data_IF_153430390676
#
_entry.id   IF_153430390676
#
_cell.length_a   1.000
_cell.length_b   1.000
_cell.length_c   1.000
_cell.angle_alpha   90.00
_cell.angle_beta   90.00
_cell.angle_gamma   90.00
#
_symmetry.space_group_name_H-M   'P 1'
#
loop_
_entity.id
_entity.type
_entity.pdbx_description
1 polymer ?
#
# COMPACT_ATOMS: atom_id res chain seq x y z
N UNK A 1 10.30 36.02 -6.81
CA UNK A 1 10.53 35.65 -5.86
C UNK A 1 11.73 34.40 -6.01
N UNK A 2 12.83 34.45 -5.74
CA UNK A 2 13.84 33.21 -6.10
C UNK A 2 13.46 31.40 -6.15
N UNK A 3 13.29 31.13 -6.34
CA UNK A 3 13.01 29.46 -5.96
C UNK A 3 14.73 28.70 -5.85
N UNK A 4 14.39 28.20 -4.30
CA UNK A 4 15.79 28.18 -3.92
C UNK A 4 14.87 26.41 -3.41
N UNK A 5 16.27 25.39 -3.14
CA UNK A 5 15.43 23.68 -2.60
C UNK A 5 15.23 24.35 -1.25
N UNK A 6 15.57 25.37 -0.83
CA UNK A 6 15.01 25.76 0.61
C UNK A 6 13.61 25.73 0.81
N UNK A 7 13.26 26.21 -0.14
CA UNK A 7 11.47 26.49 -0.12
C UNK A 7 10.78 24.64 0.77
N UNK A 8 11.35 23.93 0.26
CA UNK A 8 10.52 22.46 1.10
C UNK A 8 11.26 22.04 2.85
N UNK A 9 11.88 23.62 3.06
CA UNK A 9 12.31 23.40 4.63
C UNK A 9 10.97 23.89 5.38
N UNK A 10 10.62 23.36 6.68
CA UNK A 10 11.67 22.23 7.31
C UNK A 10 11.61 20.94 6.89
N UNK A 11 12.22 20.14 6.69
CA UNK A 11 11.99 18.54 5.96
C UNK A 11 12.19 17.11 7.28
N UNK A 12 12.46 18.04 8.52
CA UNK A 12 12.69 17.40 9.68
C UNK A 12 13.02 17.92 11.15
N UNK A 13 13.20 17.49 12.19
CA UNK A 13 12.89 18.08 13.27
C UNK A 13 14.47 17.59 13.83
N UNK A 14 14.97 18.40 13.46
CA UNK A 14 16.89 18.44 13.32
C UNK A 14 16.99 18.26 14.88
N UNK A 15 16.69 19.73 15.63
CA UNK A 15 16.91 20.12 16.74
C UNK A 15 16.44 19.06 18.06
N UNK A 16 15.35 19.20 17.63
CA UNK A 16 14.42 17.69 19.19
C UNK A 16 13.33 17.12 18.45
N UNK A 17 13.34 16.10 18.37
CA UNK A 17 12.22 15.43 17.77
C UNK A 17 10.73 15.27 19.45
N UNK A 18 9.54 15.99 18.66
CA UNK A 18 8.99 15.93 18.75
C UNK A 18 8.27 14.59 19.83
N UNK A 19 7.58 14.57 21.14
CA UNK A 19 7.66 13.37 21.82
C UNK A 19 6.31 12.66 21.37
N UNK A 20 5.53 13.25 20.95
CA UNK A 20 4.56 12.40 20.45
C UNK A 20 4.85 11.33 18.62
N UNK A 21 5.58 12.07 18.15
CA UNK A 21 6.15 11.71 17.55
C UNK A 21 7.44 10.62 17.36
N UNK A 22 7.82 10.23 18.68
CA UNK A 22 8.44 9.42 19.20
C UNK A 22 7.73 8.33 19.89
N UNK A 23 6.56 8.74 20.38
CA UNK A 23 6.09 7.46 21.05
C UNK A 23 5.53 7.12 20.36
N UNK A 24 4.49 7.57 19.13
CA UNK A 24 4.04 6.59 17.90
C UNK A 24 5.07 6.17 16.80
N UNK A 25 6.18 6.23 17.02
CA UNK A 25 7.17 5.62 16.23
C UNK A 25 7.57 4.46 16.82
N UNK A 26 7.79 4.61 18.42
CA UNK A 26 7.96 3.14 18.85
C UNK A 26 6.42 2.08 18.68
N UNK A 27 5.51 2.81 19.29
CA UNK A 27 4.31 2.51 19.05
C UNK A 27 4.20 1.22 17.66
N UNK A 28 4.09 2.44 16.65
CA UNK A 28 4.01 1.69 15.00
C UNK A 28 5.09 0.52 15.01
N UNK A 29 6.88 0.61 15.22
CA UNK A 29 7.17 -0.50 15.51
C UNK A 29 7.01 -1.98 16.05
N UNK A 30 6.39 -1.67 17.19
CA UNK A 30 6.09 -2.90 18.22
C UNK A 30 4.34 -3.37 17.74
N UNK A 31 3.48 -2.97 17.01
CA UNK A 31 2.81 -3.14 16.18
C UNK A 31 2.99 -3.87 15.11
N UNK A 32 4.49 -3.21 14.10
CA UNK A 32 4.54 -3.98 13.18
C UNK A 32 4.91 -5.20 13.08
N UNK A 33 5.61 -5.33 14.26
CA UNK A 33 6.56 -6.39 14.76
C UNK A 33 5.52 -7.50 14.54
N UNK A 34 4.37 -7.76 15.29
CA UNK A 34 3.25 -8.27 15.29
C UNK A 34 2.29 -9.35 13.95
N UNK A 35 2.96 -8.05 13.39
CA UNK A 35 1.84 -8.65 12.21
C UNK A 35 2.40 -9.73 10.91
N UNK A 36 1.57 -10.69 11.17
CA UNK A 36 1.54 -12.31 10.42
C UNK A 36 1.97 -12.95 11.55
N UNK A 37 2.74 -12.38 12.85
CA UNK A 37 2.69 -13.71 13.54
C UNK A 37 1.57 -15.02 13.56
N UNK A 38 2.46 -16.03 13.53
CA UNK A 38 1.42 -17.20 13.24
C UNK A 38 0.67 -17.82 12.37
N UNK A 39 1.12 -16.94 11.71
CA UNK A 39 0.98 -17.08 9.58
C UNK A 39 2.01 -17.96 9.12
N UNK A 40 1.53 -19.31 8.72
CA UNK A 40 3.24 -19.66 7.52
C UNK A 40 3.58 -18.71 7.08
N UNK A 41 4.50 -18.35 6.51
CA UNK A 41 5.23 -17.86 5.50
C UNK A 41 4.65 -17.54 4.38
N UNK A 42 4.33 -18.94 3.66
CA UNK A 42 3.45 -18.94 2.61
C UNK A 42 2.21 -18.65 2.05
N UNK A 43 1.42 -18.42 3.20
CA UNK A 43 0.03 -17.97 3.49
C UNK A 43 0.48 -16.81 3.36
N UNK A 44 1.28 -15.85 4.37
CA UNK A 44 1.44 -14.69 4.41
C UNK A 44 1.76 -13.94 3.21
N UNK A 45 2.60 -14.93 2.47
CA UNK A 45 3.00 -13.92 1.04
C UNK A 45 1.50 -14.30 -0.08
N UNK A 46 0.72 -15.27 -0.25
CA UNK A 46 -0.52 -14.72 -0.41
C UNK A 46 -1.57 -13.60 0.10
N UNK A 47 -1.50 -13.39 1.27
CA UNK A 47 -2.44 -12.59 1.94
C UNK A 47 -1.64 -11.15 1.17
N UNK A 48 -0.33 -10.73 1.39
CA UNK A 48 0.69 -9.94 0.96
C UNK A 48 0.01 -9.46 -0.52
N UNK A 49 -0.36 -10.48 -1.22
CA UNK A 49 -0.65 -10.24 -2.94
C UNK A 49 -2.26 -9.64 -2.98
N UNK A 50 -3.28 -10.17 -1.73
CA UNK A 50 -4.55 -9.56 -1.63
C UNK A 50 -4.55 -8.11 -1.26
N UNK A 51 -3.38 -7.78 -0.17
CA UNK A 51 -3.35 -6.64 0.28
C UNK A 51 -2.54 -5.33 -0.77
N UNK A 52 -1.68 -6.05 -1.43
CA UNK A 52 -1.15 -5.20 -2.75
C UNK A 52 -2.04 -4.94 -3.54
N UNK A 53 -2.97 -5.51 -4.25
CA UNK A 53 -4.40 -5.53 -4.67
C UNK A 53 -5.06 -4.49 -4.16
N UNK A 54 -5.22 -4.78 -3.00
CA UNK A 54 -6.07 -3.27 -1.90
C UNK A 54 -5.15 -2.26 -2.04
N UNK A 55 -3.82 -1.46 -1.94
CA UNK A 55 -3.21 -0.67 -1.55
C UNK A 55 -3.02 -0.20 -3.29
N UNK A 56 -3.05 -0.87 -3.78
CA UNK A 56 -3.28 -0.23 -5.48
C UNK A 56 -4.80 0.22 -5.80
N UNK A 57 -5.64 -0.29 -5.57
CA UNK A 57 -6.98 0.06 -5.46
C UNK A 57 -7.19 1.28 -4.69
N UNK A 58 -6.89 1.58 -3.71
CA UNK A 58 -6.66 2.87 -2.94
C UNK A 58 -6.03 4.46 -3.51
N UNK A 59 -4.92 3.47 -3.88
CA UNK A 59 -3.57 4.08 -3.99
C UNK A 59 -4.23 5.37 -5.50
N UNK A 60 -5.17 4.65 -6.44
CA UNK A 60 -5.76 5.16 -7.44
C UNK A 60 -7.35 5.47 -7.10
N UNK A 61 -8.11 5.54 -6.36
CA UNK A 61 -9.26 6.23 -6.06
C UNK A 61 -8.67 7.25 -5.31
N UNK A 62 -7.57 7.84 -4.44
CA UNK A 62 -6.96 8.79 -4.38
C UNK A 62 -7.20 10.04 -5.57
N UNK A 63 -6.71 9.43 -6.50
CA UNK A 63 -6.19 10.32 -7.90
C UNK A 63 -8.17 10.44 -8.67
N UNK A 64 -9.15 9.86 -8.09
CA UNK A 64 -10.31 9.42 -8.62
C UNK A 64 -10.76 8.47 -9.87
N UNK A 65 -9.42 7.71 -9.80
CA UNK A 65 -9.38 6.60 -10.61
C UNK A 65 -10.34 5.35 -9.87
N UNK A 66 -11.76 4.95 -10.21
CA UNK A 66 -12.30 3.59 -9.36
C UNK A 66 -12.16 2.44 -10.30
N UNK A 67 -11.38 1.85 -9.95
CA UNK A 67 -11.34 0.27 -10.63
C UNK A 67 -12.06 -0.37 -9.82
N UNK A 68 -12.76 -1.46 -10.47
CA UNK A 68 -13.29 -2.29 -9.21
C UNK A 68 -11.88 -3.50 -9.40
N UNK A 69 -12.09 -4.29 -8.23
CA UNK A 69 -11.36 -5.18 -7.81
C UNK A 69 -11.07 -6.82 -8.55
N UNK A 70 -12.29 -6.93 -8.89
CA UNK A 70 -12.48 -8.03 -10.30
C UNK A 70 -11.84 -7.54 -11.51
N UNK A 71 -11.59 -5.83 -11.99
CA UNK A 71 -11.10 -5.80 -12.99
C UNK A 71 -9.51 -5.53 -12.92
N UNK A 72 -9.16 -5.68 -11.36
CA UNK A 72 -7.90 -5.77 -11.31
C UNK A 72 -7.11 -7.15 -11.14
N UNK A 73 -7.89 -7.86 -10.42
CA UNK A 73 -7.43 -9.32 -11.01
C UNK A 73 -7.32 -9.82 -12.01
N UNK A 74 -8.35 -9.55 -13.31
CA UNK A 74 -8.66 -10.19 -14.69
C UNK A 74 -7.36 -9.64 -15.59
N UNK A 75 -6.49 -8.38 -14.69
CA UNK A 75 -5.83 -7.59 -15.24
C UNK A 75 -4.59 -8.35 -15.02
N UNK A 76 -4.34 -8.90 -13.85
CA UNK A 76 -3.33 -9.20 -13.42
C UNK A 76 -3.41 -11.02 -13.67
N UNK A 77 -4.20 -11.28 -13.96
CA UNK A 77 -4.67 -12.65 -15.04
C UNK A 77 -4.26 -12.95 -15.97
N UNK A 78 -3.48 -11.29 -16.87
CA UNK A 78 -3.27 -11.51 -18.40
C UNK A 78 -4.93 -11.82 -19.28
N UNK A 79 -5.96 -11.80 -18.46
CA UNK A 79 -7.41 -12.09 -18.98
C UNK A 79 -7.70 -10.47 -20.03
N UNK A 80 -8.52 -11.05 -20.59
CA UNK A 80 -8.76 -9.72 -21.60
C UNK A 80 -9.48 -8.93 -20.93
N UNK A 81 -9.92 -7.55 -21.84
CA UNK A 81 -10.65 -6.83 -20.66
C UNK A 81 -11.38 -5.95 -21.24
N UNK A 82 -12.60 -5.33 -20.60
CA UNK A 82 -13.67 -4.70 -21.54
C UNK A 82 -12.65 -2.95 -21.78
N UNK A 83 -12.89 -2.57 -23.19
CA UNK A 83 -12.49 -1.29 -23.36
C UNK A 83 -12.67 -0.43 -22.42
N UNK A 84 -13.86 -0.23 -21.78
CA UNK A 84 -14.14 0.71 -20.88
C UNK A 84 -13.52 0.86 -19.33
N UNK A 85 -12.93 -0.32 -18.76
CA UNK A 85 -12.53 -0.30 -18.16
C UNK A 85 -10.88 -0.89 -18.30
N UNK A 86 -10.55 -1.05 -19.19
CA UNK A 86 -9.18 -1.86 -19.73
C UNK A 86 -8.36 -0.56 -19.11
N UNK A 87 -8.30 0.81 -19.25
CA UNK A 87 -7.21 2.03 -18.63
C UNK A 87 -6.85 1.65 -17.37
N UNK A 88 -8.01 1.63 -16.55
CA UNK A 88 -7.92 1.96 -15.05
C UNK A 88 -7.49 0.79 -14.25
N UNK A 89 -8.19 -0.50 -15.35
CA UNK A 89 -7.25 -2.00 -14.70
C UNK A 89 -5.96 -2.12 -14.94
N UNK A 90 -5.47 -1.74 -16.07
CA UNK A 90 -3.98 -1.64 -16.27
C UNK A 90 -3.32 -0.87 -15.91
N UNK A 91 -4.01 0.41 -15.13
CA UNK A 91 -2.99 1.26 -14.44
C UNK A 91 -3.26 0.79 -12.56
N UNK A 92 -3.69 0.07 -12.13
CA UNK A 92 -4.08 -0.55 -11.27
C UNK A 92 -3.01 -2.19 -11.23
N UNK A 93 -3.44 -2.69 -12.69
CA UNK A 93 -2.20 -3.90 -12.47
C UNK A 93 -0.84 -2.88 -12.75
N UNK A 94 -0.32 -1.94 -13.29
CA UNK A 94 1.18 -1.76 -13.51
C UNK A 94 1.46 -1.16 -11.83
N UNK A 95 0.56 -0.30 -10.73
CA UNK A 95 0.85 -0.02 -9.55
C UNK A 95 1.16 -1.59 -9.12
N UNK A 96 0.26 -2.84 -8.94
CA UNK A 96 0.76 -4.23 -8.20
C UNK A 96 2.26 -4.48 -8.37
N UNK A 97 2.13 -4.47 -9.84
CA UNK A 97 3.83 -5.17 -10.41
C UNK A 97 5.03 -4.16 -9.72
N UNK A 98 4.74 -3.00 -9.58
CA UNK A 98 5.59 -2.14 -9.21
C UNK A 98 6.20 -2.21 -7.82
N UNK A 99 5.12 -2.37 -6.99
CA UNK A 99 4.93 -2.74 -5.38
C UNK A 99 5.36 -3.65 -5.34
N UNK A 100 5.22 -5.14 -6.15
CA UNK A 100 5.66 -6.71 -6.16
C UNK A 100 7.03 -6.29 -5.91
N UNK A 101 7.89 -5.79 -7.49
CA UNK A 101 8.96 -5.14 -7.48
C UNK A 101 9.87 -5.07 -6.15
N UNK A 102 9.05 -3.60 -5.61
CA UNK A 102 9.60 -3.57 -4.63
C UNK A 102 10.18 -3.96 -3.20
N UNK A 103 9.03 -4.97 -3.09
CA UNK A 103 9.00 -5.97 -2.39
C UNK A 103 10.07 -7.26 -2.60
N UNK A 104 10.28 -7.68 -3.44
CA UNK A 104 11.13 -8.50 -4.10
C UNK A 104 12.53 -7.93 -3.77
N UNK A 105 12.73 -6.86 -4.23
CA UNK A 105 14.21 -5.97 -4.19
C UNK A 105 14.58 -5.83 -2.30
N UNK A 106 13.76 -5.30 -1.75
CA UNK A 106 13.61 -5.62 -0.08
C UNK A 106 14.41 -6.83 -0.02
N UNK A 107 13.49 -7.99 0.27
CA UNK A 107 13.65 -9.48 0.41
C UNK A 107 15.01 -9.93 -0.15
N UNK A 108 15.43 -9.12 -1.35
CA UNK A 108 16.90 -9.69 -1.75
C UNK A 108 17.96 -8.74 -1.29
N UNK A 109 17.95 -7.69 0.04
CA UNK A 109 18.86 -6.78 -0.02
C UNK A 109 18.96 -5.92 -1.00
N UNK A 110 18.29 -5.49 -1.92
CA UNK A 110 19.01 -5.06 -2.99
C UNK A 110 18.15 -3.87 -3.15
N UNK A 111 17.05 -3.48 -2.27
CA UNK A 111 16.79 -2.23 -2.45
C UNK A 111 17.23 -0.83 -2.27
N UNK A 112 16.98 -0.53 -3.02
CA UNK A 112 17.83 1.31 -3.16
C UNK A 112 17.61 1.89 -2.09
N UNK A 113 18.04 3.36 -2.13
CA UNK A 113 17.21 4.42 -1.00
C UNK A 113 15.95 5.48 -1.31
N UNK A 114 14.68 4.44 -1.01
CA UNK A 114 13.68 4.91 -1.98
C UNK A 114 13.28 6.80 -1.80
N UNK A 115 14.14 7.67 -1.54
CA UNK A 115 14.27 9.28 -1.78
C UNK A 115 15.14 9.27 -2.32
N UNK A 116 16.13 8.82 -3.06
CA UNK A 116 16.93 8.98 -4.25
C UNK A 116 16.16 9.21 -5.51
N UNK A 117 16.68 9.50 -6.27
CA UNK A 117 16.73 10.36 -7.85
C UNK A 117 16.16 9.28 -8.16
N UNK A 118 17.11 8.41 -8.52
CA UNK A 118 16.95 6.91 -9.11
C UNK A 118 16.11 6.27 -8.56
N UNK A 119 15.61 5.77 -7.67
CA UNK A 119 14.70 4.84 -7.11
C UNK A 119 13.43 5.55 -7.30
N UNK A 120 13.20 6.98 -7.43
CA UNK A 120 11.95 7.80 -7.89
C UNK A 120 11.67 7.35 -8.89
N UNK A 121 12.84 8.03 -10.07
CA UNK A 121 13.23 7.72 -11.91
C UNK A 121 12.57 6.88 -11.90
N UNK A 122 12.86 5.49 -11.70
CA UNK A 122 12.62 4.03 -11.30
C UNK A 122 11.38 3.61 -11.60
N UNK A 123 10.62 3.93 -10.02
CA UNK A 123 9.51 3.90 -9.68
C UNK A 123 8.79 4.28 -10.90
N UNK A 124 8.32 5.57 -11.32
CA UNK A 124 7.57 6.13 -12.46
C UNK A 124 8.00 5.17 -13.79
N UNK A 125 9.37 5.13 -14.05
CA UNK A 125 9.39 4.54 -15.19
C UNK A 125 8.82 3.03 -15.19
N UNK A 126 9.21 2.14 -13.81
CA UNK A 126 8.67 0.93 -14.18
C UNK A 126 6.60 0.98 -14.32
N UNK A 127 6.18 2.17 -13.66
CA UNK A 127 4.74 2.00 -13.69
C UNK A 127 4.30 2.41 -15.08
N UNK A 128 5.20 3.47 -15.54
CA UNK A 128 4.27 3.99 -16.74
C UNK A 128 4.95 2.95 -18.01
N UNK A 129 6.12 1.93 -17.79
CA UNK A 129 6.57 0.99 -18.73
C UNK A 129 5.42 -0.19 -18.59
N UNK A 130 4.55 -0.88 -17.52
CA UNK A 130 3.85 -1.65 -17.63
C UNK A 130 2.22 -1.13 -18.21
N UNK A 131 2.58 -0.19 -18.24
CA UNK A 131 1.10 0.92 -18.92
C UNK A 131 1.34 0.74 -20.87
N UNK A 132 0.07 0.37 -21.80
CA UNK A 132 0.57 0.47 -22.92
C UNK A 132 1.02 1.82 -23.69
N UNK A 133 1.34 2.28 -24.59
CA UNK A 133 1.70 3.12 -24.93
C UNK A 133 0.54 4.61 -25.62
N UNK A 134 -0.29 3.93 -25.57
CA UNK A 134 -1.78 5.25 -25.83
C UNK A 134 -2.15 5.97 -24.01
N UNK A 135 -1.95 5.29 -23.34
CA UNK A 135 -2.33 5.79 -21.77
C UNK A 135 -1.23 6.37 -21.20
N UNK A 136 0.43 6.48 -22.09
CA UNK A 136 1.11 7.61 -21.64
C UNK A 136 1.19 8.57 -21.94
N UNK A 137 -0.07 9.52 -21.81
CA UNK A 137 -0.75 10.83 -22.42
C UNK A 137 -1.17 11.78 -21.28
N UNK A 138 -0.58 13.05 -21.08
CA UNK A 138 -1.34 13.94 -20.30
C UNK A 138 -2.24 15.33 -21.24
N UNK A 139 -3.28 15.62 -20.47
CA UNK A 139 -3.48 17.06 -21.31
C UNK A 139 -3.08 17.77 -20.47
N UNK A 140 -2.60 18.79 -21.26
CA UNK A 140 -2.48 20.09 -20.90
C UNK A 140 -3.08 21.53 -20.50
N UNK A 141 -2.75 22.08 -19.52
CA UNK A 141 -3.64 23.08 -19.22
C UNK A 141 -4.26 24.06 -20.87
N UNK A 142 -3.15 24.24 -21.88
CA UNK A 142 -3.52 24.67 -23.43
C UNK A 142 -4.36 23.82 -24.02
N UNK A 143 -4.56 22.44 -23.49
CA UNK A 143 -5.56 21.68 -24.15
C UNK A 143 -5.02 20.60 -24.91
N UNK A 144 -3.23 20.77 -25.17
CA UNK A 144 -2.28 20.04 -25.76
C UNK A 144 -2.33 18.93 -25.20
N UNK A 145 -2.45 17.52 -25.65
CA UNK A 145 -1.75 16.41 -25.26
C UNK A 145 -0.01 16.21 -25.24
N UNK A 146 0.56 15.91 -24.04
CA UNK A 146 1.73 15.99 -23.80
C UNK A 146 1.87 14.09 -24.09
N UNK A 147 3.39 14.06 -24.14
CA UNK A 147 3.98 12.42 -23.78
C UNK A 147 4.22 12.51 -22.28
N UNK A 148 4.31 11.35 -21.69
CA UNK A 148 4.56 11.09 -20.36
C UNK A 148 5.64 10.01 -20.47
N UNK A 149 7.42 11.23 -20.83
CA UNK A 149 7.96 10.67 -20.88
C UNK A 149 8.57 9.33 -19.32
N UNK A 150 8.39 8.16 -19.45
CA UNK A 150 8.56 7.07 -18.32
C UNK A 150 10.44 7.77 -17.38
N UNK A 151 10.07 8.11 -16.40
CA UNK A 151 11.31 9.09 -15.24
C UNK A 151 11.80 9.70 -15.75
N UNK A 152 11.11 10.54 -16.66
CA UNK A 152 11.56 11.81 -16.42
C UNK A 152 10.41 13.09 -15.63
N UNK A 153 11.82 13.84 -15.14
CA UNK A 153 11.09 14.90 -14.23
C UNK A 153 10.72 16.37 -15.68
N UNK A 154 9.72 16.86 -15.51
CA UNK A 154 9.26 18.36 -16.07
C UNK A 154 10.34 18.90 -15.98
N UNK A 155 10.53 19.65 -17.05
CA UNK A 155 11.62 20.40 -17.46
C UNK A 155 11.47 21.53 -17.76
N UNK A 156 10.54 21.85 -18.41
CA UNK A 156 10.17 23.07 -19.65
C UNK A 156 9.18 23.81 -18.61
N UNK A 157 9.03 25.19 -18.60
CA UNK A 157 8.15 26.12 -18.21
C UNK A 157 6.26 25.72 -18.55
N UNK A 158 6.05 24.69 -20.16
CA UNK A 158 4.86 24.34 -20.53
C UNK A 158 4.62 23.22 -19.83
N UNK A 159 5.74 22.39 -18.99
CA UNK A 159 5.34 21.69 -17.84
C UNK A 159 4.95 21.42 -16.58
N UNK A 160 4.93 23.17 -16.57
CA UNK A 160 4.45 23.46 -15.12
C UNK A 160 3.28 23.00 -14.40
N UNK A 161 2.62 22.79 -13.52
CA UNK A 161 1.84 22.03 -13.06
C UNK A 161 1.06 23.17 -12.05
N UNK A 162 -0.18 22.82 -11.53
CA UNK A 162 -0.96 23.43 -10.70
C UNK A 162 -1.93 22.52 -9.69
N UNK A 163 -1.40 22.17 -8.56
CA UNK A 163 -2.11 21.17 -7.39
C UNK A 163 -3.40 21.75 -6.42
N UNK A 164 -4.48 21.52 -6.83
CA UNK A 164 -5.52 22.64 -6.09
C UNK A 164 -5.10 23.70 -5.77
N UNK A 165 -4.72 24.32 -4.58
CA UNK A 165 -4.39 25.47 -4.47
C UNK A 165 -2.60 26.17 -4.20
N UNK A 166 -2.10 24.92 -4.28
CA UNK A 166 -0.48 24.77 -4.32
C UNK A 166 0.18 24.86 -5.85
N UNK A 167 1.36 25.77 -5.85
CA UNK A 167 2.32 25.64 -6.71
C UNK A 167 3.32 25.55 -6.92
N UNK A 168 3.39 23.57 -7.09
CA UNK A 168 5.13 23.19 -7.37
C UNK A 168 6.12 24.31 -7.19
N UNK A 169 7.63 24.04 -7.34
CA UNK A 169 8.11 24.49 -8.14
C UNK A 169 8.62 24.58 -9.38
N UNK A 170 8.68 25.73 -10.20
CA UNK A 170 9.29 25.40 -11.73
C UNK A 170 9.85 24.60 -12.46
N UNK A 171 9.34 24.17 -13.28
CA UNK A 171 10.09 22.61 -13.86
C UNK A 171 11.72 22.94 -14.24
N UNK A 172 12.17 24.11 -14.51
CA UNK A 172 13.76 24.36 -14.16
C UNK A 172 14.15 24.44 -12.85
N UNK A 173 13.43 24.20 -12.17
CA UNK A 173 13.62 23.90 -10.43
C UNK A 173 13.77 22.66 -9.71
N UNK A 174 13.12 21.63 -10.64
CA UNK A 174 12.65 20.72 -10.26
C UNK A 174 14.05 19.81 -9.74
N UNK A 175 15.15 19.72 -10.91
CA UNK A 175 16.27 18.82 -10.43
C UNK A 175 16.78 19.39 -9.15
N UNK A 176 17.25 20.52 -9.27
CA UNK A 176 17.76 21.13 -7.66
C UNK A 176 17.03 20.76 -6.36
N UNK A 177 15.81 20.72 -7.01
CA UNK A 177 14.84 20.53 -5.24
C UNK A 177 14.87 18.82 -5.25
N UNK A 178 14.83 18.41 -5.83
CA UNK A 178 14.94 16.81 -6.15
C UNK A 178 16.51 16.39 -5.38
N UNK A 179 17.89 17.00 -5.77
CA UNK A 179 18.46 16.40 -5.34
C UNK A 179 18.78 16.84 -3.93
N UNK A 180 18.49 18.03 -3.58
CA UNK A 180 18.23 18.47 -2.32
C UNK A 180 17.18 17.60 -1.45
N UNK A 181 15.78 17.48 -1.90
CA UNK A 181 15.01 16.11 -1.47
C UNK A 181 15.97 14.94 -0.96
N UNK A 182 16.43 14.38 -1.76
CA UNK A 182 17.35 13.23 -1.51
C UNK A 182 18.24 13.43 -0.90
N UNK A 183 18.84 14.74 -0.29
CA UNK A 183 20.34 14.66 0.11
C UNK A 183 19.67 14.64 1.68
N UNK A 184 18.60 15.31 1.80
CA UNK A 184 18.24 15.15 3.24
C UNK A 184 17.49 14.09 3.94
N UNK A 185 16.83 13.31 3.23
CA UNK A 185 16.12 12.07 3.32
C UNK A 185 16.57 11.13 3.58
N UNK A 186 17.86 10.97 2.45
CA UNK A 186 18.73 10.02 2.58
C UNK A 186 19.97 9.53 4.08
N UNK A 187 19.99 11.05 4.90
CA UNK A 187 20.23 11.26 6.03
C UNK A 187 19.59 10.43 7.15
N UNK A 188 18.41 10.87 6.97
CA UNK A 188 17.65 10.24 7.97
C UNK A 188 17.08 8.99 8.29
N UNK A 189 17.69 8.40 6.70
CA UNK A 189 17.33 7.13 6.70
C UNK A 189 18.20 6.48 7.40
N UNK A 190 19.34 6.82 7.83
CA UNK A 190 19.82 6.17 8.34
C UNK A 190 20.23 6.05 9.61
N UNK A 191 18.98 7.03 10.60
CA UNK A 191 18.83 7.02 12.00
C UNK A 191 17.85 6.74 12.72
N UNK A 192 17.68 5.49 13.35
CA UNK A 192 16.84 4.45 13.85
C UNK A 192 15.83 5.61 14.40
N UNK A 193 15.96 6.65 15.25
CA UNK A 193 14.71 7.94 15.98
C UNK A 193 14.17 8.37 14.94
N UNK A 194 14.50 8.59 13.52
CA UNK A 194 14.04 9.44 12.85
C UNK A 194 13.04 8.96 11.28
N UNK A 195 13.98 7.54 11.06
CA UNK A 195 13.51 6.85 9.82
C UNK A 195 12.04 6.67 9.14
N UNK A 196 11.26 5.99 11.29
CA UNK A 196 9.76 6.17 10.33
C UNK A 196 8.95 7.52 10.32
N UNK A 197 9.48 8.52 11.48
CA UNK A 197 9.09 9.45 11.46
C UNK A 197 8.92 10.42 9.75
N UNK A 198 10.25 10.30 9.17
CA UNK A 198 10.91 10.72 8.23
C UNK A 198 9.69 10.52 6.81
N UNK A 199 9.18 9.07 7.05
CA UNK A 199 8.22 8.36 5.65
C UNK A 199 7.03 9.83 5.84
N UNK A 200 6.18 10.20 6.63
CA UNK A 200 5.10 11.36 6.73
C UNK A 200 6.16 12.29 6.25
N UNK A 201 7.03 12.91 6.21
CA UNK A 201 7.67 14.39 5.78
C UNK A 201 8.31 13.96 3.96
N UNK A 202 8.75 12.62 4.10
CA UNK A 202 9.35 12.54 2.88
C UNK A 202 8.38 12.63 1.67
N UNK A 203 6.93 11.82 2.34
CA UNK A 203 6.06 11.72 1.66
C UNK A 203 5.00 13.09 1.40
N UNK A 204 5.27 13.93 2.27
CA UNK A 204 4.77 15.52 2.06
C UNK A 204 5.15 15.90 0.82
N UNK A 205 6.60 16.18 1.34
CA UNK A 205 7.46 17.05 0.43
C UNK A 205 7.99 16.49 -1.18
N UNK A 206 7.83 15.48 -1.12
CA UNK A 206 8.07 14.87 -2.74
C UNK A 206 6.44 15.48 -3.05
N UNK A 207 5.47 15.21 -2.93
CA UNK A 207 4.07 15.93 -3.62
C UNK A 207 4.32 17.55 -3.78
N UNK A 208 4.78 18.09 -2.59
CA UNK A 208 4.85 19.56 -2.99
C UNK A 208 6.20 19.56 -3.86
N UNK A 209 6.70 19.24 -3.95
CA UNK A 209 7.98 19.44 -5.28
C UNK A 209 6.94 18.76 -6.85
N UNK A 210 6.57 17.69 -6.76
CA UNK A 210 5.73 17.50 -7.49
C UNK A 210 6.07 17.45 -9.34
N UNK A 211 7.61 16.38 -8.81
CA UNK A 211 8.71 16.52 -9.95
C UNK A 211 8.23 15.41 -11.56
N UNK A 212 7.04 15.10 -11.19
CA UNK A 212 6.83 14.20 -12.91
C UNK A 212 5.39 15.31 -13.39
N UNK A 213 5.50 14.89 -14.63
CA UNK A 213 4.32 15.29 -15.22
C UNK A 213 2.67 14.83 -14.76
N UNK A 214 2.74 13.70 -14.09
CA UNK A 214 1.78 12.82 -13.97
C UNK A 214 2.10 11.52 -12.83
N UNK A 215 1.00 11.21 -11.98
CA UNK A 215 1.82 9.92 -11.55
C UNK A 215 2.51 10.26 -10.29
N UNK A 216 2.39 11.51 -9.67
CA UNK A 216 3.42 11.69 -8.32
C UNK A 216 2.96 11.41 -7.11
N UNK A 217 1.44 11.38 -7.28
CA UNK A 217 0.61 10.62 -5.85
C UNK A 217 0.63 9.11 -5.64
N UNK A 218 0.83 8.48 -6.83
CA UNK A 218 1.45 6.87 -6.58
C UNK A 218 2.44 6.91 -6.65
N UNK A 219 3.69 7.43 -7.09
CA UNK A 219 4.95 7.20 -7.10
C UNK A 219 5.22 7.57 -5.67
N UNK A 220 4.45 8.82 -4.53
CA UNK A 220 4.80 9.14 -3.51
C UNK A 220 4.68 8.12 -2.44
N UNK A 221 3.40 7.16 -2.47
CA UNK A 221 2.71 5.94 -1.78
C UNK A 221 4.03 4.86 -2.41
N UNK A 222 4.23 4.58 -3.80
CA UNK A 222 5.12 3.25 -3.28
C UNK A 222 6.30 3.60 -2.76
N UNK A 223 6.76 5.16 -2.66
CA UNK A 223 7.96 5.43 -1.93
C UNK A 223 7.71 5.23 -0.56
N UNK A 224 7.01 5.77 0.09
CA UNK A 224 6.61 5.42 1.42
C UNK A 224 6.51 3.95 2.09
N UNK A 225 6.09 3.01 0.96
CA UNK A 225 5.83 1.76 1.09
C UNK A 225 7.39 1.62 0.83
N UNK A 226 8.07 1.45 0.30
CA UNK A 226 9.19 0.87 0.31
C UNK A 226 10.63 1.39 1.34
N UNK A 227 10.08 2.86 1.94
CA UNK A 227 10.68 3.38 3.19
C UNK A 227 10.11 2.32 4.02
N UNK A 228 8.78 2.14 4.44
CA UNK A 228 8.21 1.13 5.39
C UNK A 228 8.98 0.29 5.54
N UNK A 229 9.36 -0.40 4.44
CA UNK A 229 10.07 -1.49 4.54
C UNK A 229 11.78 -1.92 5.44
N UNK A 230 12.28 -0.58 4.64
CA UNK A 230 13.94 -0.54 4.98
C UNK A 230 13.67 0.34 6.69
N UNK A 231 12.58 0.87 6.67
CA UNK A 231 12.68 1.11 8.39
C UNK A 231 12.10 0.02 9.42
N UNK A 232 11.90 -0.93 8.66
CA UNK A 232 11.29 -1.91 9.65
C UNK A 232 10.03 -2.24 10.26
N UNK A 233 9.45 -1.76 9.23
CA UNK A 233 7.71 -2.23 9.52
C UNK A 233 6.96 -2.10 8.41
N UNK A 234 7.66 -2.85 7.64
CA UNK A 234 6.61 -2.98 5.75
C UNK A 234 5.50 -4.20 6.28
N UNK A 235 6.11 -5.45 7.67
CA UNK A 235 5.04 -5.96 7.89
C UNK A 235 4.79 -6.86 7.13
N UNK A 236 5.37 -7.63 6.01
CA UNK A 236 5.87 -8.52 5.45
C UNK A 236 4.46 -8.21 4.31
N UNK A 237 4.17 -6.94 4.02
CA UNK A 237 3.17 -6.28 3.02
C UNK A 237 1.95 -6.65 3.63
N UNK A 238 1.84 -6.92 4.41
CA UNK A 238 0.63 -6.97 4.85
C UNK A 238 -0.39 -5.60 5.41
N UNK A 239 0.30 -4.85 5.57
CA UNK A 239 -0.80 -3.50 5.33
C UNK A 239 -0.13 -2.22 4.62
N UNK A 240 -1.35 -1.49 4.60
CA UNK A 240 -1.19 -0.28 3.11
C UNK A 240 -1.52 1.20 3.73
N UNK A 241 -0.73 1.85 3.23
CA UNK A 241 -0.79 3.47 3.96
C UNK A 241 -1.85 4.29 2.87
N UNK A 242 -2.20 3.37 1.56
CA UNK A 242 -2.87 3.87 0.67
C UNK A 242 -4.37 3.87 0.95
N UNK A 243 -5.02 2.53 1.80
CA UNK A 243 -6.09 2.82 2.27
C UNK A 243 -6.23 3.31 3.22
N UNK A 244 -5.03 3.92 4.17
CA UNK A 244 -5.76 4.39 5.51
C UNK A 244 -5.79 6.41 4.98
N UNK A 245 -5.06 6.55 3.95
CA UNK A 245 -5.09 7.86 3.20
C UNK A 245 -6.51 8.52 2.61
N UNK A 246 -7.03 6.95 1.82
CA UNK A 246 -8.06 7.07 1.34
C UNK A 246 -9.26 7.77 2.00
N UNK A 247 -9.01 6.72 3.24
CA UNK A 247 -10.51 6.95 4.12
C UNK A 247 -10.56 7.81 5.25
N UNK A 248 -8.94 8.06 5.64
CA UNK A 248 -8.94 9.58 6.75
C UNK A 248 -9.06 8.82 7.94
N UNK A 249 -9.08 9.40 9.12
CA UNK A 249 -8.98 8.61 10.54
C UNK A 249 -11.01 9.02 10.55
N UNK A 250 -11.28 10.15 10.66
CA UNK A 250 -12.22 10.83 10.77
C UNK A 250 -13.45 10.59 9.50
N UNK A 251 -12.66 11.32 8.41
CA UNK A 251 -13.30 11.42 6.59
C UNK A 251 -12.44 11.29 6.07
N UNK A 252 -13.15 10.80 4.29
CA UNK A 252 -12.27 10.67 3.38
C UNK A 252 -11.32 12.30 2.47
N UNK A 253 -11.72 12.94 3.30
CA UNK A 253 -11.51 14.83 3.19
C UNK A 253 -9.62 14.90 3.97
N UNK A 254 -9.57 14.00 4.95
CA UNK A 254 -8.39 14.82 5.61
C UNK A 254 -7.54 14.37 5.08
N UNK A 255 -7.05 13.62 4.25
CA UNK A 255 -5.85 12.84 3.59
C UNK A 255 -5.00 14.97 2.95
N UNK A 256 -6.29 15.43 1.86
CA UNK A 256 -6.34 16.55 1.22
C UNK A 256 -5.79 17.88 2.16
N UNK A 257 -6.55 17.77 3.20
CA UNK A 257 -6.79 19.12 4.13
C UNK A 257 -5.32 18.90 4.69
N UNK A 258 -4.98 17.87 5.49
CA UNK A 258 -3.79 17.58 5.84
C UNK A 258 -2.44 18.13 4.92
N UNK A 259 -2.54 17.80 3.78
CA UNK A 259 -1.58 17.97 2.87
C UNK A 259 -1.48 19.33 2.90
N UNK A 260 -2.76 19.96 2.47
CA UNK A 260 -2.74 21.74 2.50
C UNK A 260 -2.19 22.20 3.63
N UNK A 261 -2.29 22.06 4.59
CA UNK A 261 -2.08 22.42 6.04
C UNK A 261 -0.69 22.24 6.26
N UNK A 262 0.17 21.15 5.59
CA UNK A 262 1.54 21.17 5.86
C UNK A 262 2.18 22.05 4.69
N UNK A 263 1.82 22.55 3.64
CA UNK A 263 2.42 23.71 2.83
C UNK A 263 2.39 25.28 3.56
N UNK A 264 1.24 25.35 4.52
CA UNK A 264 1.15 26.66 5.28
C UNK A 264 2.65 26.98 5.19
N UNK A 265 3.09 28.19 5.37
CA UNK A 265 4.12 29.30 5.60
C UNK A 265 4.69 29.23 6.44
N UNK A 266 5.86 29.78 6.98
CA UNK A 266 6.30 29.84 8.54
C UNK A 266 5.41 31.01 8.73
N UNK A 267 5.10 30.69 10.32
CA UNK A 267 4.46 32.03 11.56
C UNK A 267 5.49 32.27 12.61
N UNK A 268 6.42 33.36 12.21
CA UNK A 268 6.69 34.22 12.75
C UNK A 268 8.09 33.31 13.31
N UNK A 269 9.03 33.85 14.25
CA UNK A 269 10.35 33.25 14.41
C UNK A 269 10.55 32.20 15.52
N UNK A 270 8.74 31.77 16.16
CA UNK A 270 8.64 30.20 16.89
C UNK A 270 8.41 29.35 16.21
N UNK A 271 7.95 29.19 15.14
CA UNK A 271 7.79 28.54 14.14
C UNK A 271 9.01 27.47 13.02
N UNK A 272 9.87 27.45 14.18
CA UNK A 272 11.04 26.71 13.27
C UNK A 272 11.52 27.75 12.76
N UNK A 273 12.44 26.82 11.35
CA UNK A 273 12.99 27.34 10.14
C UNK A 273 12.98 27.03 9.16
N UNK A 274 13.03 27.82 8.30
CA UNK A 274 12.67 27.35 6.87
C UNK A 274 11.25 28.46 6.22
N UNK A 275 10.89 27.39 5.17
CA UNK A 275 9.80 28.45 4.36
C UNK A 275 8.53 28.03 4.67
N UNK A 276 8.28 26.72 5.11
CA UNK A 276 6.86 25.96 5.59
C UNK A 276 7.18 26.05 7.11
N UNK A 277 5.94 25.66 8.00
CA UNK A 277 5.66 26.17 9.12
C UNK A 277 5.94 24.67 9.99
N UNK A 278 6.86 24.72 10.39
CA UNK A 278 7.21 23.61 11.90
C UNK A 278 6.87 22.58 12.62
N UNK A 279 5.36 23.77 12.73
CA UNK A 279 4.19 23.44 13.54
C UNK A 279 2.86 22.61 12.66
N UNK A 280 2.86 23.03 11.74
CA UNK A 280 2.32 22.22 10.42
C UNK A 280 2.79 21.23 10.04
N UNK A 281 3.91 20.85 9.65
CA UNK A 281 4.64 19.64 9.41
C UNK A 281 4.50 18.96 11.05
N UNK A 282 4.85 19.43 11.86
CA UNK A 282 4.07 18.33 13.46
C UNK A 282 2.52 17.69 13.15
N UNK A 283 2.09 18.38 12.92
CA UNK A 283 0.87 18.15 12.88
C UNK A 283 0.23 17.09 11.74
N UNK A 284 0.89 17.34 10.36
CA UNK A 284 0.81 16.77 9.66
C UNK A 284 1.53 14.99 9.78
N UNK A 285 2.70 15.28 10.56
CA UNK A 285 3.53 14.05 10.41
C UNK A 285 3.08 13.05 12.00
N UNK A 286 2.00 13.87 12.85
CA UNK A 286 1.57 13.12 14.02
C UNK A 286 0.27 12.64 13.67
N UNK A 287 -0.61 12.79 12.15
CA UNK A 287 -1.97 12.33 11.75
C UNK A 287 -1.38 11.39 10.85
N UNK A 288 -0.53 11.44 10.24
CA UNK A 288 0.27 9.93 9.20
C UNK A 288 0.83 9.24 9.57
N UNK A 289 1.86 9.48 10.93
CA UNK A 289 1.99 8.20 11.84
C UNK A 289 0.51 7.59 12.43
N UNK A 290 0.13 8.40 12.82
CA UNK A 290 -2.25 7.97 13.57
C UNK A 290 -2.83 6.78 12.41
N UNK A 291 -2.75 7.48 11.37
CA UNK A 291 -3.19 7.03 10.18
C UNK A 291 -2.28 5.53 9.64
N UNK A 292 -0.71 5.58 9.78
CA UNK A 292 0.06 3.78 9.83
C UNK A 292 -0.22 3.30 10.48
N UNK A 293 -0.34 3.61 12.20
CA UNK A 293 -0.41 2.51 13.11
C UNK A 293 -2.55 2.25 13.46
N UNK A 294 -2.91 2.97 12.46
CA UNK A 294 -4.57 2.67 12.59
C UNK A 294 -4.83 1.33 11.53
N UNK A 295 -4.03 1.18 10.41
CA UNK A 295 -4.00 0.17 9.11
C UNK A 295 -3.70 -0.67 9.70
N UNK A 296 -2.09 -0.63 10.66
CA UNK A 296 -1.11 -1.59 11.14
C UNK A 296 -2.23 -2.46 12.10
N UNK A 297 -2.99 -1.75 13.03
CA UNK A 297 -3.75 -2.39 13.99
C UNK A 297 -5.23 -3.35 13.19
N UNK A 298 -5.64 -2.64 12.07
CA UNK A 298 -6.59 -3.12 11.12
C UNK A 298 -5.95 -4.31 10.78
N UNK A 299 -5.22 -4.09 10.25
CA UNK A 299 -4.65 -5.47 9.25
C UNK A 299 -3.90 -6.65 10.29
N UNK A 300 -3.15 -6.24 11.53
CA UNK A 300 -3.13 -7.44 12.60
C UNK A 300 -4.83 -7.98 13.23
N UNK A 301 -5.67 -7.02 13.27
CA UNK A 301 -6.77 -7.42 13.71
C UNK A 301 -7.22 -8.54 12.96
N UNK A 302 -7.24 -7.85 11.30
CA UNK A 302 -8.24 -8.37 10.38
C UNK A 302 -7.27 -9.99 9.74
N UNK A 303 -5.75 -9.92 9.94
CA UNK A 303 -4.52 -11.25 9.46
C UNK A 303 -4.33 -12.33 10.92
N UNK A 304 -4.91 -11.67 12.08
CA UNK A 304 -4.85 -13.02 12.92
C UNK A 304 -5.42 -14.47 12.69
N UNK A 305 -4.73 -15.05 12.85
CA UNK A 305 -4.74 -16.52 12.30
C UNK A 305 -5.42 -17.23 12.58
N UNK A 306 -6.24 -17.25 14.53
CA UNK A 306 -7.44 -17.58 14.77
C UNK A 306 -8.49 -17.46 13.98
N UNK A 307 -8.69 -15.91 14.04
CA UNK A 307 -10.05 -15.33 13.35
C UNK A 307 -9.83 -15.36 11.98
N UNK A 308 -8.76 -15.59 11.67
CA UNK A 308 -8.80 -15.62 9.89
C UNK A 308 -9.48 -17.16 9.07
N UNK A 309 -8.96 -18.13 10.02
CA UNK A 309 -9.27 -19.04 10.30
C UNK A 309 -10.75 -19.75 10.31
N UNK A 310 -10.79 -19.20 11.35
CA UNK A 310 -12.76 -19.27 11.99
C UNK A 310 -13.35 -18.43 10.54
N UNK A 311 -13.38 -17.55 10.19
CA UNK A 311 -13.80 -16.84 9.06
C UNK A 311 -14.09 -17.34 7.57
N UNK A 312 -13.15 -18.18 7.48
CA UNK A 312 -12.41 -18.87 6.65
C UNK A 312 -13.50 -20.36 6.57
N UNK A 313 -12.95 -20.80 7.51
CA UNK A 313 -13.86 -22.09 7.73
C UNK A 313 -15.39 -22.15 7.87
N UNK A 314 -16.13 -21.10 8.29
CA UNK A 314 -17.33 -21.03 8.20
C UNK A 314 -17.63 -20.68 6.48
N UNK A 315 -16.94 -19.63 5.79
CA UNK A 315 -17.61 -19.84 4.44
C UNK A 315 -17.79 -20.58 3.63
N UNK A 316 -16.36 -21.53 4.06
CA UNK A 316 -16.35 -22.68 2.89
C UNK A 316 -17.38 -23.51 3.58
N UNK A 317 -17.73 -23.64 4.80
CA UNK A 317 -18.95 -25.12 5.06
C UNK A 317 -20.52 -24.46 4.44
N UNK A 318 -20.71 -22.82 4.35
CA UNK A 318 -21.45 -22.05 3.46
C UNK A 318 -21.74 -22.03 2.09
N UNK A 319 -20.71 -22.28 1.72
CA UNK A 319 -20.37 -22.17 0.28
C UNK A 319 -20.17 -23.90 -0.62
N UNK A 320 -19.69 -24.87 0.42
CA UNK A 320 -19.56 -26.60 -0.23
C UNK A 320 -20.13 -27.06 1.06
N UNK A 321 -21.22 -28.35 0.41
CA UNK A 321 -21.81 -29.11 0.65
C UNK A 321 -20.14 -30.26 1.73
N UNK A 322 -19.34 -30.19 1.28
CA UNK A 322 -18.23 -30.91 1.39
C UNK A 322 -17.97 -30.57 2.84
N UNK A 323 -18.48 -31.54 4.35
CA UNK A 323 -18.03 -31.31 5.62
C UNK A 323 -16.78 -31.32 5.93
N UNK A 324 -15.97 -31.88 4.68
CA UNK A 324 -14.23 -31.69 5.29
C UNK A 324 -13.56 -30.76 4.49
N UNK A 325 -14.15 -30.02 3.44
CA UNK A 325 -13.42 -28.90 2.86
C UNK A 325 -12.96 -28.26 4.36
N UNK A 326 -13.89 -27.33 5.11
CA UNK A 326 -12.96 -26.41 6.15
C UNK A 326 -12.11 -27.19 6.79
N UNK A 327 -11.48 -28.49 7.22
CA UNK A 327 -10.78 -28.79 7.66
C UNK A 327 -9.67 -28.68 7.07
N UNK A 328 -9.47 -29.08 5.59
CA UNK A 328 -8.27 -29.22 4.84
C UNK A 328 -7.73 -27.89 4.71
N UNK A 329 -9.09 -26.50 4.52
CA UNK A 329 -8.57 -25.34 4.36
C UNK A 329 -7.71 -24.94 5.57
N UNK A 330 -7.90 -25.77 6.48
CA UNK A 330 -7.35 -24.58 7.81
C UNK A 330 -5.92 -25.35 7.97
N UNK A 331 -5.95 -26.60 8.05
CA UNK A 331 -4.75 -27.38 7.62
C UNK A 331 -3.83 -26.48 6.47
N UNK A 332 -4.31 -25.92 5.05
CA UNK A 332 -3.59 -25.61 4.31
C UNK A 332 -3.15 -24.08 4.64
N UNK A 333 -4.10 -23.44 5.58
CA UNK A 333 -3.32 -22.09 6.23
C UNK A 333 -2.49 -22.09 6.91
N UNK A 334 -2.44 -23.04 7.58
CA UNK A 334 -1.58 -23.17 9.22
C UNK A 334 0.11 -23.58 8.37
N UNK A 335 -0.23 -24.77 7.42
CA UNK A 335 1.24 -25.30 7.17
C UNK A 335 1.95 -24.65 6.03
N UNK A 336 1.11 -23.43 5.01
CA UNK A 336 1.23 -22.67 3.74
C UNK A 336 0.62 -23.61 2.27
N UNK A 337 1.37 -24.90 2.06
CA UNK A 337 0.97 -25.28 1.04
C UNK A 337 0.87 -27.27 1.62
N UNK A 338 0.34 -27.45 0.70
CA UNK A 338 -0.25 -29.39 1.10
C UNK A 338 0.43 -29.75 -0.58
N UNK A 339 1.18 -31.18 -0.53
CA UNK A 339 1.04 -31.90 -1.53
C UNK A 339 -0.35 -32.23 -1.54
N UNK A 340 -0.33 -32.53 -2.85
CA UNK A 340 -1.94 -33.16 -3.58
C UNK A 340 -1.94 -34.93 -3.07
N UNK A 341 -0.97 -35.61 -3.22
CA UNK A 341 -0.82 -37.10 -2.36
C UNK A 341 -1.37 -36.92 -0.75
N UNK A 342 -1.04 -36.02 -0.36
CA UNK A 342 -1.13 -36.04 1.33
C UNK A 342 -2.49 -35.37 1.50
N UNK A 343 -3.05 -35.18 0.98
CA UNK A 343 -4.33 -34.77 1.46
C UNK A 343 -5.07 -35.00 2.25
N UNK A 344 -5.36 -36.82 1.69
CA UNK A 344 -6.08 -38.37 2.66
C UNK A 344 -5.13 -38.12 3.92
N UNK A 345 -4.15 -37.81 4.18
CA UNK A 345 -3.49 -38.10 5.27
C UNK A 345 -4.02 -36.60 6.49
N UNK A 346 -3.89 -35.48 5.88
CA UNK A 346 -4.60 -34.37 6.90
C UNK A 346 -6.14 -34.46 6.92
N UNK A 347 -7.15 -35.24 5.82
CA UNK A 347 -8.52 -35.32 6.66
C UNK A 347 -8.97 -36.62 6.67
N UNK A 348 -7.60 -37.85 6.96
CA UNK A 348 -7.73 -39.29 7.72
C UNK A 348 -9.03 -39.78 6.78
N UNK A 349 -8.86 -39.84 5.87
CA UNK A 349 -10.41 -40.41 4.66
C UNK A 349 -9.60 -40.86 3.50
N UNK A 350 -9.73 -41.94 2.68
CA UNK A 350 -9.38 -42.26 1.43
C UNK A 350 -8.95 -41.34 0.68
N UNK A 351 -8.07 -41.82 -0.58
CA UNK A 351 -7.49 -40.82 -1.28
C UNK A 351 -8.48 -40.50 -2.15
N UNK A 352 -9.36 -41.45 -2.68
CA UNK A 352 -10.25 -40.53 -3.78
C UNK A 352 -11.52 -39.39 -3.57
N UNK A 353 -11.27 -39.60 -1.65
CA UNK A 353 -12.19 -38.81 -1.13
C UNK A 353 -11.78 -37.34 -1.05
N UNK A 354 -10.39 -37.46 -0.85
CA UNK A 354 -9.47 -36.34 -0.27
C UNK A 354 -9.40 -35.39 -1.60
N UNK A 355 -9.56 -36.31 -2.86
CA UNK A 355 -8.94 -35.53 -3.86
C UNK A 355 -10.47 -34.98 -4.52
N UNK A 356 -11.08 -35.42 -4.08
CA UNK A 356 -12.98 -34.87 -4.29
C UNK A 356 -12.96 -33.43 -3.43
N UNK A 357 -12.77 -33.34 -2.58
CA UNK A 357 -12.52 -32.19 -1.71
C UNK A 357 -11.64 -31.13 -2.26
N UNK A 358 -10.39 -31.54 -2.56
CA UNK A 358 -9.60 -30.74 -3.25
C UNK A 358 -9.85 -30.04 -4.52
N UNK A 359 -10.93 -30.78 -5.37
CA UNK A 359 -11.72 -30.77 -6.36
C UNK A 359 -12.39 -29.39 -6.15
N UNK A 360 -13.14 -29.56 -5.31
CA UNK A 360 -14.36 -28.60 -5.12
C UNK A 360 -13.72 -27.28 -4.37
N UNK A 361 -12.66 -27.28 -3.86
CA UNK A 361 -12.24 -26.57 -3.09
C UNK A 361 -11.10 -25.53 -4.48
N UNK A 362 -10.55 -26.10 -5.18
CA UNK A 362 -9.71 -25.31 -6.15
C UNK A 362 -10.78 -24.68 -7.34
N UNK A 363 -12.12 -25.48 -7.67
CA UNK A 363 -13.23 -25.24 -8.49
C UNK A 363 -13.24 -24.02 -7.89
N UNK A 364 -14.01 -23.63 -6.67
CA UNK A 364 -14.06 -22.68 -5.63
C UNK A 364 -13.77 -21.37 -5.87
N UNK A 365 -12.28 -21.77 -6.15
CA UNK A 365 -11.66 -20.48 -6.04
C UNK A 365 -10.07 -20.58 -4.49
N UNK A 366 -10.96 -21.12 -3.16
CA UNK A 366 -10.44 -21.02 -2.08
C UNK A 366 -9.01 -21.72 -1.89
N UNK A 367 -8.52 -22.47 -3.13
CA UNK A 367 -7.23 -23.21 -3.30
C UNK A 367 -6.87 -22.65 -5.36
N UNK A 368 -5.08 -22.20 -4.53
CA UNK A 368 -4.69 -22.37 -6.17
C UNK A 368 -3.06 -22.94 -6.20
N UNK A 369 -2.91 -23.27 -7.18
CA UNK A 369 -1.46 -24.23 -7.43
C UNK A 369 -0.82 -23.79 -8.74
N UNK A 370 0.40 -23.43 -8.69
CA UNK A 370 1.02 -23.05 -10.26
C UNK A 370 0.89 -23.75 -11.45
N UNK A 371 0.62 -25.60 -10.95
CA UNK A 371 0.43 -26.27 -12.01
C UNK A 371 -0.55 -27.13 -11.16
N UNK A 372 -0.68 -27.96 -12.16
CA UNK A 372 -1.26 -29.67 -12.02
C UNK A 372 -0.60 -30.54 -11.11
N UNK A 373 0.54 -30.49 -11.31
CA UNK A 373 1.51 -31.37 -10.68
C UNK A 373 2.39 -30.21 -9.34
N UNK A 374 2.35 -29.56 -8.93
CA UNK A 374 2.70 -28.65 -7.71
C UNK A 374 1.68 -28.78 -6.56
N UNK A 375 2.29 -28.66 -5.08
CA UNK A 375 1.72 -28.83 -4.09
C UNK A 375 0.17 -27.40 -4.51
N UNK A 376 -0.42 -27.15 -3.50
CA UNK A 376 -1.80 -26.75 -3.42
C UNK A 376 -1.79 -25.07 -2.05
N UNK A 377 -1.61 -24.14 -2.74
CA UNK A 377 -2.10 -22.84 -1.70
C UNK A 377 -3.21 -22.65 -1.03
N UNK A 378 -3.35 -21.91 0.02
CA UNK A 378 -4.52 -21.33 0.26
C UNK A 378 -4.68 -20.03 -1.12
N UNK A 379 -5.79 -19.65 -1.40
CA UNK A 379 -6.04 -18.45 -1.83
C UNK A 379 -7.49 -17.81 -1.48
N UNK A 380 -7.28 -16.52 -1.73
CA UNK A 380 -8.64 -15.53 -1.33
C UNK A 380 -9.22 -14.82 -2.29
N UNK A 381 -10.53 -15.52 -2.59
CA UNK A 381 -11.39 -15.24 -3.87
C UNK A 381 -12.02 -14.31 -3.41
N UNK A 382 -12.20 -13.10 -4.51
CA UNK A 382 -12.38 -11.89 -4.25
C UNK A 382 -14.13 -12.29 -3.76
N UNK A 383 -14.75 -12.53 -4.65
CA UNK A 383 -16.35 -12.82 -4.62
C UNK A 383 -16.14 -12.94 -3.54
N UNK A 384 -16.20 -13.18 -2.66
CA UNK A 384 -16.14 -13.26 -0.14
C UNK A 384 -15.49 -13.03 -0.26
N UNK A 385 -14.58 -11.67 -0.42
CA UNK A 385 -13.80 -10.63 0.41
C UNK A 385 -14.49 -9.82 1.17
N UNK A 386 -15.83 -9.65 1.72
CA UNK A 386 -16.37 -8.94 2.56
C UNK A 386 -16.68 -9.93 3.62
N UNK A 387 -16.60 -11.19 3.28
CA UNK A 387 -16.95 -12.45 4.32
C UNK A 387 -15.53 -12.53 4.90
N UNK A 388 -14.57 -13.08 4.47
CA UNK A 388 -13.38 -13.46 4.46
C UNK A 388 -12.37 -11.91 5.27
N UNK A 389 -13.00 -10.41 4.73
CA UNK A 389 -11.67 -9.43 5.26
C UNK A 389 -12.74 -7.94 4.93
N UNK A 390 -13.89 -8.31 5.96
CA UNK A 390 -14.78 -7.12 5.97
C UNK A 390 -13.97 -5.61 5.83
N UNK A 391 -14.71 -4.68 5.32
CA UNK A 391 -13.75 -3.60 5.12
C UNK A 391 -12.49 -3.63 4.36
N UNK A 392 -11.97 -4.48 4.34
CA UNK A 392 -10.62 -4.48 3.03
C UNK A 392 -10.83 -3.44 2.15
N UNK A 393 -11.96 -3.86 1.40
CA UNK A 393 -12.07 -2.92 0.02
C UNK A 393 -13.48 -2.23 -0.14
N UNK A 394 -13.77 -1.90 1.40
CA UNK A 394 -14.96 -1.02 1.38
C UNK A 394 -15.30 -0.28 2.94
N UNK A 395 -16.64 0.57 3.08
CA UNK A 395 -17.22 1.19 4.26
C UNK A 395 -17.68 0.92 5.07
N UNK A 396 -18.12 -0.40 5.06
CA UNK A 396 -19.32 -1.07 5.73
C UNK A 396 -18.84 -1.39 7.29
N UNK A 397 -20.19 -0.71 7.75
CA UNK A 397 -19.95 -0.69 9.38
C UNK A 397 -19.46 -2.25 9.61
N UNK A 398 -18.76 -2.66 10.14
CA UNK A 398 -18.61 -3.91 10.75
C UNK A 398 -19.05 -4.27 12.24
N UNK A 399 -19.83 -5.07 12.22
CA UNK A 399 -20.82 -4.94 13.67
C UNK A 399 -19.62 -5.86 14.70
N UNK A 400 -19.14 -5.31 15.39
CA UNK A 400 -18.45 -6.46 16.64
C UNK A 400 -19.43 -7.30 17.01
N UNK A 401 -19.14 -8.30 17.04
CA UNK A 401 -19.25 -9.77 18.01
C UNK A 401 -20.00 -8.99 19.31
N UNK A 402 -21.53 -9.95 19.53
CA UNK A 402 -21.70 -9.37 20.77
C UNK A 402 -20.90 -9.85 21.94
N UNK A 403 -20.82 -9.06 22.95
CA UNK A 403 -19.64 -9.65 24.21
C UNK A 403 -20.03 -11.40 24.56
N UNK A 404 -19.77 -11.88 25.18
CA UNK A 404 -20.03 -13.21 25.41
C UNK A 404 -20.95 -13.24 26.68
N UNK A 405 -22.63 -13.96 26.76
CA UNK A 405 -23.60 -13.47 27.42
C UNK A 405 -23.10 -13.87 29.43
N UNK A 406 -22.68 -13.41 29.76
CA UNK A 406 -22.17 -13.95 30.97
C UNK A 406 -23.82 -14.74 31.26
N UNK A 407 -23.51 -15.84 31.58
CA UNK A 407 -23.88 -16.90 32.26
C UNK A 407 -24.73 -16.03 34.10
N UNK A 408 -25.75 -15.51 34.00
CA UNK A 408 -25.89 -15.19 35.51
C UNK A 408 -26.07 -16.52 35.99
N UNK A 409 -25.09 -16.72 37.42
CA UNK A 409 -25.24 -18.03 37.70
C UNK A 409 -26.54 -17.81 38.98
#
# INVERSE_FOLDING_TARGET
>A
MIETPSRIEPVFFEDQIPQVLADLSIEIQREAGNLGRGLHPESAAELADLVRMMNSYYSNLIEGHNTRPKDIERALAGAELEPETRPLALEAKAHVMVQREIDEMHLKGTLSSPTSVDFLRWSHRAFYDEMPEEFRFIKRPDGILAEIVPGEFRQKAADDVEVGRHLPPSSSQVQPFMEHFAKRFGAAENWPSTRIIAIASAHHRLNYIHPFPDGNGRVSRLMSHAMAQRAGIGGFGLWSISRGLARGLRDRGEYKRMMDHADSPRRGDLDGRGNLSAAALKDYCEWFLSVVLDQIRFSAFMFDIERLETRFRMLVRDVLDDKRAPDLIGVILKHGSLDRGDAHLALKTSERTARNTMADLLKAGFLRSPSPKTPVRIAFPLDYRERLFPNLFTDAEISPPEPPRLSSG
#
